data_IF_111985599341
#
_entry.id   IF_111985599341
#
_cell.length_a   1.000
_cell.length_b   1.000
_cell.length_c   1.000
_cell.angle_alpha   90.00
_cell.angle_beta   90.00
_cell.angle_gamma   90.00
#
_symmetry.space_group_name_H-M   'P 1'
#
loop_
_entity.id
_entity.type
_entity.pdbx_description
1 polymer ?
#
# COMPACT_ATOMS: atom_id res chain seq x y z
N UNK A 1 -58.69 -14.10 5.95
CA UNK A 1 -58.63 -15.02 6.52
C UNK A 1 -57.08 -15.59 5.70
N UNK A 2 -56.41 -16.02 6.22
CA UNK A 2 -55.27 -15.62 7.21
C UNK A 2 -54.05 -14.95 6.70
N UNK A 3 -53.08 -14.11 7.76
CA UNK A 3 -52.03 -13.17 7.74
C UNK A 3 -51.33 -14.88 8.17
N UNK A 4 -49.79 -14.98 7.46
CA UNK A 4 -48.87 -15.64 8.03
C UNK A 4 -47.42 -14.52 8.05
N UNK A 5 -47.30 -14.17 8.98
CA UNK A 5 -46.04 -13.37 9.21
C UNK A 5 -44.76 -14.00 8.93
N UNK A 6 -43.81 -13.66 8.02
CA UNK A 6 -42.23 -13.88 8.24
C UNK A 6 -41.54 -13.23 8.70
N UNK A 7 -40.89 -13.37 10.11
CA UNK A 7 -40.02 -12.77 10.95
C UNK A 7 -38.86 -12.99 10.13
N UNK A 8 -38.22 -11.90 9.99
CA UNK A 8 -36.41 -12.20 9.23
C UNK A 8 -35.76 -12.72 10.57
N UNK A 9 -35.09 -13.35 10.78
CA UNK A 9 -33.99 -14.10 11.56
C UNK A 9 -32.61 -13.98 10.57
N UNK A 10 -31.93 -12.84 10.46
CA UNK A 10 -30.72 -13.08 10.38
C UNK A 10 -29.65 -12.38 10.70
N UNK A 11 -28.74 -12.89 11.92
CA UNK A 11 -28.05 -11.96 13.04
C UNK A 11 -27.00 -13.31 13.39
N UNK A 12 -25.93 -12.95 12.82
CA UNK A 12 -25.17 -14.03 13.46
C UNK A 12 -24.66 -14.91 12.49
N UNK A 13 -23.62 -14.76 11.59
CA UNK A 13 -22.75 -15.84 11.32
C UNK A 13 -21.45 -15.06 10.45
N UNK A 14 -20.35 -14.29 11.03
CA UNK A 14 -19.41 -13.85 10.29
C UNK A 14 -18.20 -13.96 11.46
N UNK A 15 -18.39 -15.31 12.21
CA UNK A 15 -16.93 -15.32 13.11
C UNK A 15 -15.90 -16.52 13.23
N UNK A 16 -16.39 -17.60 12.47
CA UNK A 16 -15.43 -18.45 12.54
C UNK A 16 -15.03 -19.20 11.11
N UNK A 17 -14.37 -18.69 10.15
CA UNK A 17 -13.56 -18.87 9.38
C UNK A 17 -12.20 -19.40 9.17
N UNK A 18 -11.40 -18.28 10.28
CA UNK A 18 -9.72 -18.03 9.87
C UNK A 18 -8.94 -19.19 10.54
N UNK A 19 -9.45 -19.64 10.64
CA UNK A 19 -8.58 -21.05 11.88
C UNK A 19 -8.45 -22.29 10.56
N UNK A 20 -9.05 -22.22 9.78
CA UNK A 20 -8.22 -23.58 8.61
C UNK A 20 -8.07 -23.07 7.31
N UNK A 21 -7.60 -22.28 7.22
CA UNK A 21 -6.38 -22.05 6.09
C UNK A 21 -5.07 -22.40 6.13
N UNK A 22 -4.63 -22.67 7.41
CA UNK A 22 -3.34 -22.35 7.37
C UNK A 22 -2.22 -23.75 7.53
N UNK A 23 -3.22 -25.19 7.56
CA UNK A 23 -2.93 -25.99 7.66
C UNK A 23 -2.51 -27.05 6.29
N UNK A 24 -2.30 -26.69 4.73
CA UNK A 24 -2.46 -26.90 3.63
C UNK A 24 -1.53 -26.74 2.70
N UNK A 25 -0.67 -26.49 2.95
CA UNK A 25 0.64 -26.11 2.22
C UNK A 25 2.19 -26.63 2.62
N UNK A 26 2.12 -27.68 3.15
CA UNK A 26 2.97 -28.75 3.56
C UNK A 26 2.48 -29.97 3.90
N UNK A 27 1.85 -31.21 2.64
CA UNK A 27 1.83 -32.25 2.78
C UNK A 27 2.64 -33.09 1.70
N UNK A 28 3.94 -33.22 2.11
CA UNK A 28 4.81 -34.27 1.45
C UNK A 28 6.05 -35.12 1.98
N UNK A 29 5.80 -35.41 3.49
CA UNK A 29 6.57 -36.89 3.41
C UNK A 29 5.97 -37.18 4.63
N UNK A 30 5.51 -38.48 4.91
CA UNK A 30 5.49 -39.14 6.33
C UNK A 30 6.90 -39.85 6.58
N UNK A 31 7.00 -39.23 8.26
CA UNK A 31 7.55 -40.06 9.10
C UNK A 31 7.07 -39.23 10.73
N UNK A 32 6.81 -40.08 11.17
CA UNK A 32 5.91 -40.00 12.64
C UNK A 32 7.77 -39.56 13.25
N UNK A 33 7.08 -38.05 14.30
CA UNK A 33 7.91 -37.93 15.28
C UNK A 33 7.80 -36.18 15.32
N UNK A 34 7.02 -35.93 15.83
CA UNK A 34 7.33 -34.73 16.43
C UNK A 34 8.21 -33.95 17.67
N UNK A 35 9.16 -33.89 17.49
CA UNK A 35 9.85 -33.16 19.13
C UNK A 35 8.99 -32.46 19.46
N UNK A 36 8.82 -32.29 20.74
CA UNK A 36 7.47 -31.91 21.62
C UNK A 36 8.98 -30.19 22.14
N UNK A 37 8.16 -29.14 21.64
CA UNK A 37 9.30 -28.22 21.99
C UNK A 37 10.06 -27.59 23.16
N UNK A 38 10.74 -28.48 23.78
CA UNK A 38 11.75 -28.19 24.84
C UNK A 38 12.88 -27.23 24.25
N UNK A 39 12.30 -25.59 24.44
CA UNK A 39 13.37 -25.01 24.06
C UNK A 39 13.28 -24.09 22.91
N UNK A 40 12.40 -23.77 22.56
CA UNK A 40 11.96 -22.95 21.46
C UNK A 40 11.98 -21.38 22.23
N UNK A 41 13.01 -20.62 21.31
CA UNK A 41 13.29 -19.26 21.46
C UNK A 41 12.31 -18.62 21.62
N UNK A 42 12.46 -17.76 22.77
CA UNK A 42 11.28 -17.29 23.17
C UNK A 42 11.92 -15.18 22.73
N UNK A 43 10.78 -14.40 22.80
CA UNK A 43 10.86 -13.06 23.28
C UNK A 43 9.69 -12.29 23.70
N UNK A 44 9.59 -11.60 24.66
CA UNK A 44 8.66 -10.77 25.21
C UNK A 44 8.19 -9.63 24.10
N UNK A 45 7.42 -8.66 23.76
CA UNK A 45 7.44 -7.29 23.37
C UNK A 45 6.41 -6.71 24.06
N UNK A 46 6.42 -5.36 24.02
CA UNK A 46 4.84 -4.47 24.27
C UNK A 46 4.47 -4.05 22.95
N UNK A 47 3.31 -4.04 22.65
CA UNK A 47 3.00 -3.11 21.63
C UNK A 47 2.82 -1.31 22.46
N UNK A 48 3.80 -0.61 21.89
CA UNK A 48 3.61 0.73 22.52
C UNK A 48 3.20 1.74 21.30
N UNK A 49 2.88 1.57 20.05
CA UNK A 49 1.99 2.53 19.71
C UNK A 49 1.47 1.98 18.22
N UNK A 50 -0.16 2.80 18.00
CA UNK A 50 -0.78 2.32 16.79
C UNK A 50 -0.05 3.26 15.41
N UNK A 51 0.74 2.96 14.44
CA UNK A 51 0.78 4.01 14.05
C UNK A 51 -0.48 4.55 12.92
N UNK A 52 -0.61 5.60 11.69
CA UNK A 52 -1.54 5.87 11.12
C UNK A 52 -2.37 4.79 9.87
N UNK A 53 -1.04 4.04 9.82
CA UNK A 53 -1.54 2.80 8.89
C UNK A 53 -2.06 1.66 9.53
N UNK A 54 -2.33 1.75 10.85
CA UNK A 54 -3.21 1.04 11.47
C UNK A 54 -1.71 -0.35 11.83
N UNK A 55 -0.85 -0.12 11.85
CA UNK A 55 0.45 -0.99 12.23
C UNK A 55 0.48 -0.69 13.45
N UNK A 56 1.49 -1.58 14.22
CA UNK A 56 1.62 -1.88 15.85
C UNK A 56 2.91 -1.75 15.38
N UNK A 57 3.79 -0.35 16.41
CA UNK A 57 4.61 -0.96 16.58
C UNK A 57 5.39 -1.45 18.39
N UNK A 58 6.60 -2.19 17.94
CA UNK A 58 6.92 -2.49 19.30
C UNK A 58 8.24 -1.87 20.07
N UNK A 59 8.10 -2.77 21.53
CA UNK A 59 9.25 -1.98 22.37
C UNK A 59 10.59 -3.04 22.05
N UNK A 60 11.10 -3.28 20.25
CA UNK A 60 11.53 -4.14 20.55
C UNK A 60 12.22 -3.89 19.23
N UNK A 61 13.99 -3.45 19.12
CA UNK A 61 14.70 -3.74 18.11
C UNK A 61 14.96 -4.76 17.21
N UNK A 62 15.36 -4.95 16.01
CA UNK A 62 16.03 -5.78 15.34
C UNK A 62 17.73 -6.42 16.07
N UNK A 63 18.34 -5.46 16.46
CA UNK A 63 19.47 -5.94 17.19
C UNK A 63 19.20 -6.63 18.35
N UNK A 64 17.76 -6.53 19.45
CA UNK A 64 17.62 -7.02 20.40
C UNK A 64 17.14 -8.72 19.97
N UNK A 65 16.58 -8.35 18.66
CA UNK A 65 15.97 -9.92 18.75
C UNK A 65 17.50 -11.01 17.87
N UNK A 66 18.36 -10.26 17.50
CA UNK A 66 19.52 -10.50 16.88
C UNK A 66 20.29 -11.35 17.82
N UNK A 67 20.52 -10.63 19.24
CA UNK A 67 21.13 -10.77 20.58
C UNK A 67 20.07 -12.11 20.91
N UNK A 68 18.90 -12.50 20.71
CA UNK A 68 18.31 -13.35 20.99
C UNK A 68 18.06 -14.50 20.19
N UNK A 69 19.22 -14.38 19.16
CA UNK A 69 19.05 -15.64 17.97
C UNK A 69 18.31 -15.51 17.28
N UNK A 70 17.31 -14.31 17.00
CA UNK A 70 16.57 -13.91 15.32
C UNK A 70 17.34 -13.23 15.35
N UNK A 71 16.50 -13.34 13.29
CA UNK A 71 17.18 -12.73 12.37
C UNK A 71 16.19 -12.28 10.70
N UNK A 72 16.42 -11.61 10.03
CA UNK A 72 15.70 -11.43 9.14
C UNK A 72 15.60 -12.92 8.13
N UNK A 73 14.76 -13.16 7.85
CA UNK A 73 14.37 -14.18 7.01
C UNK A 73 13.87 -15.40 8.21
N UNK A 74 13.84 -15.02 9.00
CA UNK A 74 13.22 -16.15 10.53
C UNK A 74 11.54 -15.98 10.20
N UNK A 75 11.15 -17.21 10.72
CA UNK A 75 9.37 -17.48 10.73
C UNK A 75 9.37 -17.35 12.27
N UNK A 76 8.67 -16.74 12.77
CA UNK A 76 8.16 -16.75 13.75
C UNK A 76 6.32 -16.74 14.08
N UNK A 77 6.15 -17.01 15.59
CA UNK A 77 5.01 -16.75 16.01
C UNK A 77 4.62 -16.33 16.86
N UNK A 78 3.73 -15.35 16.73
CA UNK A 78 3.29 -13.99 17.45
C UNK A 78 1.69 -14.77 18.44
N UNK A 79 1.83 -14.42 19.43
CA UNK A 79 1.05 -14.94 20.19
C UNK A 79 1.11 -13.84 21.68
N UNK A 80 -0.67 -13.84 21.94
CA UNK A 80 -0.89 -12.95 23.07
C UNK A 80 -1.38 -11.44 23.47
N UNK A 81 -1.49 -10.75 24.38
CA UNK A 81 -2.02 -9.51 24.43
C UNK A 81 -3.45 -10.19 24.19
N UNK A 82 -4.38 -8.96 23.42
CA UNK A 82 -5.87 -9.28 22.79
C UNK A 82 -6.06 -9.58 21.75
N UNK A 83 -4.94 -10.33 20.36
CA UNK A 83 -4.86 -11.08 19.58
C UNK A 83 -5.81 -12.23 19.22
N UNK A 84 -6.74 -12.72 18.50
CA UNK A 84 -7.73 -13.05 18.57
C UNK A 84 -6.92 -14.83 18.77
N UNK A 85 -5.99 -14.85 17.89
CA UNK A 85 -5.40 -16.04 17.05
C UNK A 85 -4.01 -16.15 17.60
N UNK A 86 -2.73 -17.15 17.90
CA UNK A 86 -1.35 -16.82 17.37
C UNK A 86 -0.85 -16.86 15.91
N UNK A 87 0.25 -15.96 15.21
CA UNK A 87 -0.13 -15.85 13.97
C UNK A 87 1.59 -16.17 13.01
N UNK A 88 1.59 -16.97 12.59
CA UNK A 88 2.91 -17.12 12.29
C UNK A 88 3.29 -16.02 10.44
N UNK A 89 4.93 -15.02 11.05
CA UNK A 89 4.88 -14.26 10.15
C UNK A 89 6.42 -14.11 9.93
N UNK A 90 6.49 -13.94 8.85
CA UNK A 90 8.15 -13.58 8.70
C UNK A 90 8.83 -12.67 9.19
N UNK A 91 10.25 -12.70 9.26
CA UNK A 91 10.46 -11.20 10.11
C UNK A 91 11.73 -11.13 9.06
N UNK A 92 11.00 -9.75 8.34
CA UNK A 92 11.40 -9.03 6.91
C UNK A 92 12.18 -7.96 7.03
N UNK A 93 12.50 -7.40 6.07
CA UNK A 93 13.48 -6.16 6.19
C UNK A 93 13.05 -4.92 5.95
N UNK A 94 11.45 -4.82 4.89
CA UNK A 94 10.61 -4.09 5.17
C UNK A 94 9.66 -4.03 3.28
N UNK A 95 9.82 -5.12 2.16
CA UNK A 95 8.86 -4.86 1.62
C UNK A 95 7.68 -6.59 1.67
N UNK A 96 6.43 -6.43 1.69
CA UNK A 96 5.52 -7.39 2.52
C UNK A 96 4.78 -7.11 0.91
N UNK A 97 4.39 -8.54 -0.35
CA UNK A 97 3.65 -8.51 -0.94
C UNK A 97 2.07 -7.75 -0.31
N UNK A 98 1.53 -7.24 -1.06
CA UNK A 98 0.02 -7.14 -0.71
C UNK A 98 -0.66 -7.73 -0.05
N UNK A 99 -1.69 -7.32 0.94
CA UNK A 99 -2.28 -8.42 2.18
C UNK A 99 -1.43 -9.83 2.55
N UNK A 100 0.15 -9.86 2.74
CA UNK A 100 0.70 -10.47 3.17
C UNK A 100 0.95 -9.55 4.93
N UNK A 101 0.98 -9.96 5.93
CA UNK A 101 1.56 -9.75 6.63
C UNK A 101 3.20 -10.54 7.81
N UNK A 102 3.79 -9.50 8.34
CA UNK A 102 4.85 -9.71 8.71
C UNK A 102 5.51 -8.74 9.92
N UNK A 103 6.44 -9.19 10.67
CA UNK A 103 7.22 -8.10 11.45
C UNK A 103 8.30 -7.81 10.95
N UNK A 104 8.25 -6.28 10.13
CA UNK A 104 8.90 -5.38 9.84
C UNK A 104 9.95 -4.43 10.29
N UNK A 105 10.58 -3.89 9.93
CA UNK A 105 11.47 -2.85 10.24
C UNK A 105 10.99 -1.71 9.89
N UNK A 106 10.07 -1.00 10.41
CA UNK A 106 10.12 0.38 10.13
C UNK A 106 10.56 1.39 10.78
N UNK A 107 10.80 2.37 9.83
CA UNK A 107 11.37 3.66 10.03
C UNK A 107 11.12 4.97 10.25
N UNK A 108 9.95 5.17 10.98
CA UNK A 108 9.26 6.50 11.51
C UNK A 108 9.64 6.97 12.33
N UNK A 109 10.66 6.69 13.47
CA UNK A 109 11.06 7.03 14.53
C UNK A 109 12.56 7.27 13.91
N UNK A 110 13.29 8.27 15.20
CA UNK A 110 15.14 8.30 15.10
C UNK A 110 15.33 6.88 15.49
N UNK A 111 14.62 5.99 15.88
CA UNK A 111 15.09 4.87 16.27
C UNK A 111 14.30 3.40 15.50
N UNK A 112 15.08 2.34 14.42
CA UNK A 112 13.93 1.53 13.72
C UNK A 112 13.33 0.81 14.66
N UNK A 113 12.18 0.55 14.98
CA UNK A 113 11.32 -0.44 15.71
C UNK A 113 11.03 -1.44 14.85
N UNK A 114 10.74 -3.09 15.37
CA UNK A 114 9.95 -3.89 14.80
C UNK A 114 8.69 -3.47 14.76
N UNK A 115 8.15 -3.97 13.96
CA UNK A 115 6.43 -3.37 13.47
C UNK A 115 5.75 -4.63 12.98
N UNK A 116 4.64 -4.69 13.51
CA UNK A 116 3.58 -5.88 13.62
C UNK A 116 2.95 -5.38 12.16
N UNK A 117 3.17 -5.52 11.21
CA UNK A 117 2.59 -4.83 9.48
C UNK A 117 1.51 -6.14 8.83
N UNK A 118 0.91 -5.40 8.41
CA UNK A 118 -0.10 -6.01 6.99
C UNK A 118 0.01 -4.67 5.76
N UNK A 119 0.70 -5.77 5.15
CA UNK A 119 0.74 -4.75 4.02
C UNK A 119 -0.27 -4.42 3.08
N UNK A 120 -0.26 -2.94 2.80
CA UNK A 120 -1.17 -2.30 2.39
C UNK A 120 -2.45 -2.27 2.89
N UNK A 121 -2.73 -2.76 4.05
CA UNK A 121 -4.21 -2.62 5.04
C UNK A 121 -3.72 -1.99 6.34
N UNK A 122 -4.69 -2.07 7.24
CA UNK A 122 -4.42 -1.89 8.53
C UNK A 122 -4.58 -3.37 9.29
N UNK A 123 -3.03 -3.49 10.00
CA UNK A 123 -3.50 -4.73 10.98
C UNK A 123 -4.02 -4.56 12.17
N UNK A 124 -4.15 -3.77 12.71
CA UNK A 124 -5.22 -3.92 13.51
C UNK A 124 -6.34 -3.89 13.50
N UNK A 125 -7.44 -3.34 12.57
CA UNK A 125 -8.08 -3.87 11.93
C UNK A 125 -8.83 -4.92 11.23
N UNK A 126 -7.77 -5.63 10.99
CA UNK A 126 -8.31 -7.26 10.33
C UNK A 126 -7.86 -8.19 10.98
N UNK A 127 -6.45 -7.60 11.89
CA UNK A 127 -5.92 -8.93 12.74
C UNK A 127 -6.71 -8.91 14.33
N UNK A 128 -6.80 -7.61 14.98
CA UNK A 128 -7.10 -7.08 15.97
C UNK A 128 -5.27 -6.71 17.34
N UNK A 129 -5.84 -6.49 18.70
CA UNK A 129 -4.49 -6.38 19.25
C UNK A 129 -4.76 -4.82 19.64
N UNK A 130 -3.90 -4.25 20.93
CA UNK A 130 -4.15 -3.20 21.44
C UNK A 130 -2.83 -2.41 21.82
N UNK A 131 -2.69 -1.26 21.66
CA UNK A 131 -1.70 -0.65 22.15
C UNK A 131 -2.01 -0.72 23.83
N UNK A 132 -0.39 -1.56 24.35
CA UNK A 132 -0.03 -1.66 26.09
C UNK A 132 -0.64 -3.80 25.69
N UNK A 133 -0.69 -4.09 24.87
CA UNK A 133 -0.65 -5.56 24.58
C UNK A 133 1.03 -6.24 25.11
N UNK A 134 0.90 -7.17 25.95
CA UNK A 134 2.48 -7.97 25.83
C UNK A 134 2.34 -9.43 24.89
N UNK A 135 2.86 -9.32 24.38
CA UNK A 135 2.52 -10.50 22.78
C UNK A 135 3.97 -11.40 23.05
N UNK A 136 3.91 -12.44 22.63
CA UNK A 136 5.03 -13.24 23.03
C UNK A 136 5.57 -13.44 21.04
N UNK A 137 6.96 -13.26 21.05
CA UNK A 137 7.34 -14.14 19.48
C UNK A 137 8.32 -15.02 19.93
N UNK A 138 7.76 -16.27 19.36
CA UNK A 138 8.60 -17.77 19.58
C UNK A 138 9.05 -18.15 17.73
N UNK A 139 10.14 -18.74 17.93
CA UNK A 139 10.79 -19.13 16.84
C UNK A 139 10.43 -20.38 16.65
N UNK A 140 9.38 -20.16 15.45
CA UNK A 140 8.94 -20.98 14.84
C UNK A 140 10.07 -21.64 13.01
N UNK A 141 10.71 -21.29 12.46
CA UNK A 141 11.29 -21.95 11.76
C UNK A 141 12.43 -20.92 11.25
N UNK A 142 13.94 -21.08 11.88
CA UNK A 142 14.84 -20.33 11.64
C UNK A 142 15.53 -20.51 9.91
N UNK A 143 15.45 -18.78 9.53
CA UNK A 143 15.74 -18.85 7.71
C UNK A 143 14.45 -18.99 6.91
N UNK A 144 13.26 -19.77 7.28
CA UNK A 144 12.32 -20.56 6.65
C UNK A 144 11.65 -19.29 5.21
N UNK A 145 12.31 -18.00 5.54
CA UNK A 145 11.87 -16.83 4.27
C UNK A 145 12.86 -16.42 4.36
N UNK A 146 14.01 -16.45 4.16
CA UNK A 146 15.37 -16.16 3.35
C UNK A 146 15.40 -15.74 2.12
N UNK A 147 14.48 -16.66 1.59
CA UNK A 147 14.91 -17.15 -0.28
C UNK A 147 13.95 -16.27 -0.65
N UNK A 148 12.47 -15.66 0.35
CA UNK A 148 11.57 -14.59 -0.43
C UNK A 148 12.29 -13.29 0.18
N UNK A 149 12.86 -13.39 0.96
CA UNK A 149 13.15 -12.04 1.77
C UNK A 149 14.38 -11.30 0.57
N UNK A 150 14.97 -12.36 0.03
CA UNK A 150 16.01 -11.90 -0.82
C UNK A 150 15.67 -11.27 -2.30
N UNK A 151 14.78 -12.39 -2.36
CA UNK A 151 13.60 -11.94 -3.72
C UNK A 151 13.23 -10.34 -3.88
N UNK A 152 12.93 -10.11 -2.62
CA UNK A 152 11.54 -8.92 -2.54
C UNK A 152 12.82 -7.78 -2.25
N UNK A 153 14.38 -8.44 -2.17
CA UNK A 153 15.30 -6.90 -1.36
C UNK A 153 15.69 -5.99 -2.76
N UNK A 154 14.72 -5.36 -3.09
CA UNK A 154 15.12 -4.49 -4.38
C UNK A 154 16.07 -2.95 -3.81
N UNK A 155 16.52 -2.91 -5.19
CA UNK A 155 17.60 -1.54 -4.84
C UNK A 155 17.17 -0.35 -4.83
N UNK A 156 17.71 0.35 -3.53
CA UNK A 156 17.04 1.63 -3.23
C UNK A 156 18.31 2.56 -3.23
N UNK A 157 18.21 3.86 -3.78
CA UNK A 157 19.35 4.81 -3.98
C UNK A 157 18.54 5.62 -3.30
N UNK A 158 18.97 7.23 -2.53
CA UNK A 158 18.95 8.34 -2.14
C UNK A 158 19.85 9.60 -2.92
N UNK A 159 20.89 9.26 -3.78
CA UNK A 159 22.04 9.81 -4.38
C UNK A 159 20.94 10.06 -5.63
N UNK A 160 21.15 11.39 -5.68
CA UNK A 160 20.98 12.20 -7.30
C UNK A 160 21.47 11.56 -8.35
N UNK A 161 22.91 11.50 -8.36
CA UNK A 161 23.90 11.34 -9.19
C UNK A 161 23.50 9.48 -9.81
N UNK A 162 23.06 8.90 -8.73
CA UNK A 162 22.59 7.16 -9.59
C UNK A 162 21.28 7.12 -10.26
N UNK A 163 20.84 8.57 -10.63
CA UNK A 163 19.83 8.42 -11.75
C UNK A 163 19.74 8.98 -12.90
N UNK A 164 19.46 8.71 -13.79
CA UNK A 164 19.73 9.39 -15.49
C UNK A 164 19.12 10.69 -15.59
N UNK A 165 17.98 11.36 -14.22
CA UNK A 165 17.25 12.20 -15.30
C UNK A 165 16.67 12.61 -13.43
N UNK A 166 16.82 13.91 -13.43
CA UNK A 166 15.62 14.73 -12.29
C UNK A 166 13.87 14.01 -12.29
N UNK A 167 13.60 13.61 -13.20
CA UNK A 167 11.86 12.90 -13.62
C UNK A 167 12.25 11.63 -13.00
N UNK A 168 13.53 11.10 -13.19
CA UNK A 168 13.77 9.84 -12.55
C UNK A 168 14.01 9.63 -11.05
N UNK A 169 14.43 10.58 -10.60
CA UNK A 169 14.83 10.55 -9.46
C UNK A 169 14.02 11.03 -8.66
N UNK A 170 13.10 11.72 -9.05
CA UNK A 170 11.51 12.55 -8.63
C UNK A 170 10.71 11.44 -8.64
N UNK A 171 10.92 10.53 -9.19
CA UNK A 171 9.40 9.32 -9.64
C UNK A 171 8.25 10.66 -10.60
N UNK A 172 8.63 11.23 -10.94
CA UNK A 172 8.09 12.42 -11.72
C UNK A 172 8.09 12.51 -12.60
N UNK A 173 6.61 12.18 -13.21
CA UNK A 173 6.16 12.03 -15.03
C UNK A 173 4.68 11.84 -15.27
N UNK A 174 4.15 12.02 -16.53
CA UNK A 174 2.48 11.80 -16.37
C UNK A 174 1.61 10.82 -16.28
N UNK A 175 0.72 10.78 -15.95
CA UNK A 175 -0.25 9.34 -16.00
C UNK A 175 -1.29 10.15 -17.31
N UNK A 176 -0.36 8.88 -18.24
CA UNK A 176 -1.36 9.30 -19.33
C UNK A 176 -1.21 7.75 -20.01
N UNK A 177 -2.17 7.68 -20.85
CA UNK A 177 -3.06 6.60 -22.13
C UNK A 177 -3.31 7.40 -23.06
N UNK A 178 -3.55 6.23 -24.31
CA UNK A 178 -4.30 6.37 -25.26
C UNK A 178 -5.65 7.53 -25.06
N UNK A 179 -6.49 7.47 -24.23
CA UNK A 179 -7.70 7.64 -24.16
C UNK A 179 -8.12 8.92 -23.36
N UNK A 180 -6.56 9.66 -22.56
CA UNK A 180 -6.56 10.29 -21.90
C UNK A 180 -6.02 11.86 -22.57
N UNK A 181 -6.41 12.75 -21.76
CA UNK A 181 -5.88 14.00 -22.55
C UNK A 181 -4.72 14.52 -22.15
N UNK A 182 -3.75 15.03 -22.64
CA UNK A 182 -1.87 14.38 -22.38
C UNK A 182 -2.05 16.14 -21.35
N UNK A 183 -0.51 15.46 -20.82
CA UNK A 183 -0.10 17.10 -19.90
C UNK A 183 -1.44 17.05 -18.73
N UNK A 184 -2.48 16.48 -18.13
CA UNK A 184 -3.27 16.79 -17.57
C UNK A 184 -2.83 16.62 -15.93
N UNK A 185 -2.29 15.51 -16.16
CA UNK A 185 -2.24 14.24 -14.67
C UNK A 185 -0.85 14.35 -14.55
N UNK A 186 0.21 14.41 -13.29
CA UNK A 186 1.18 13.75 -12.93
C UNK A 186 1.57 13.05 -12.02
N UNK A 187 2.65 12.51 -11.67
CA UNK A 187 2.73 11.75 -10.21
C UNK A 187 4.04 11.94 -10.01
N UNK A 188 4.14 11.82 -8.75
CA UNK A 188 5.26 12.18 -8.29
C UNK A 188 6.04 11.68 -6.71
N UNK A 189 7.05 11.82 -6.01
CA UNK A 189 7.25 11.10 -4.39
C UNK A 189 7.04 12.98 -4.25
N UNK A 190 6.82 12.32 -2.03
CA UNK A 190 6.92 13.88 -2.13
C UNK A 190 7.28 15.38 -2.37
N UNK A 191 6.77 16.56 -2.50
CA UNK A 191 7.40 17.22 -2.55
C UNK A 191 7.31 17.84 -1.29
N UNK A 192 7.35 17.19 0.31
CA UNK A 192 7.53 17.35 1.61
C UNK A 192 8.63 16.12 1.87
N UNK A 193 9.62 16.59 2.67
CA UNK A 193 10.79 15.89 2.90
C UNK A 193 10.55 14.67 3.87
N UNK A 194 10.77 13.50 3.49
CA UNK A 194 10.90 12.54 4.11
C UNK A 194 12.01 11.93 5.05
N UNK A 195 11.58 11.45 5.95
CA UNK A 195 12.84 10.85 6.73
C UNK A 195 13.97 9.86 5.71
N UNK A 196 13.20 8.82 5.28
CA UNK A 196 13.62 8.29 4.88
C UNK A 196 14.19 8.53 2.72
N UNK A 197 13.96 9.88 2.97
CA UNK A 197 13.95 10.16 1.65
C UNK A 197 14.09 11.82 1.20
N UNK A 198 15.12 12.32 1.96
CA UNK A 198 15.61 13.52 2.33
C UNK A 198 15.59 14.56 1.43
N UNK A 199 15.79 14.39 0.01
CA UNK A 199 16.25 15.42 -0.93
C UNK A 199 15.97 14.78 -2.04
N UNK A 200 14.43 14.39 -2.55
CA UNK A 200 13.51 14.39 -3.86
C UNK A 200 12.32 15.00 -4.00
N UNK A 201 12.13 16.01 -2.47
CA UNK A 201 11.37 16.93 -2.50
C UNK A 201 11.26 17.94 -3.49
N UNK A 202 13.00 18.08 -3.39
CA UNK A 202 13.38 20.18 -3.92
C UNK A 202 13.59 19.52 -5.48
N UNK A 203 13.55 18.55 -6.28
CA UNK A 203 13.51 18.04 -7.75
C UNK A 203 11.89 17.61 -7.87
N UNK A 204 11.08 17.00 -7.45
CA UNK A 204 9.59 16.72 -6.65
C UNK A 204 9.04 18.39 -7.18
N UNK A 205 9.38 19.32 -6.85
CA UNK A 205 9.07 20.84 -6.58
C UNK A 205 9.33 21.15 -7.49
N UNK A 206 10.94 21.66 -8.28
CA UNK A 206 11.08 22.12 -8.98
C UNK A 206 10.52 21.41 -10.51
N UNK A 207 9.83 20.30 -10.79
CA UNK A 207 9.67 19.59 -12.06
C UNK A 207 7.95 19.87 -11.88
N UNK A 208 7.54 20.05 -11.06
CA UNK A 208 5.97 20.83 -10.62
C UNK A 208 5.84 22.14 -11.28
N UNK A 209 7.18 23.31 -10.40
CA UNK A 209 6.91 24.13 -11.13
C UNK A 209 7.73 24.29 -12.99
N UNK A 210 8.03 23.35 -13.23
CA UNK A 210 8.75 23.69 -14.53
C UNK A 210 7.30 22.97 -15.57
N UNK A 211 6.70 22.19 -15.44
CA UNK A 211 5.29 21.73 -15.79
C UNK A 211 3.96 22.80 -15.72
N UNK A 212 4.05 23.71 -14.51
CA UNK A 212 3.10 24.34 -14.21
C UNK A 212 1.73 23.71 -13.89
N UNK A 213 2.20 22.84 -12.61
CA UNK A 213 1.45 21.91 -11.85
C UNK A 213 0.31 23.65 -11.24
N UNK A 214 -1.43 23.45 -11.42
CA UNK A 214 -1.75 24.15 -10.47
C UNK A 214 -2.48 23.71 -9.40
N UNK A 215 -2.75 22.62 -9.44
CA UNK A 215 -3.40 21.62 -8.29
C UNK A 215 -2.63 20.21 -7.17
N UNK A 216 -2.59 20.22 -6.29
CA UNK A 216 -2.02 19.32 -5.59
C UNK A 216 -2.13 18.10 -4.74
N UNK A 217 -2.73 17.09 -5.32
CA UNK A 217 -3.20 16.27 -4.25
C UNK A 217 -2.59 15.57 -3.84
N UNK A 218 -2.34 15.57 -1.69
CA UNK A 218 -1.38 14.52 -1.04
C UNK A 218 -1.99 13.49 -0.45
N UNK A 219 -1.65 12.54 -0.84
CA UNK A 219 -2.39 10.83 -0.12
C UNK A 219 -1.26 10.76 0.93
N UNK A 220 -0.05 11.65 1.02
CA UNK A 220 0.80 10.94 2.40
C UNK A 220 0.89 11.71 3.57
N UNK A 221 -0.01 13.55 3.66
CA UNK A 221 0.20 14.14 4.89
C UNK A 221 -1.24 14.47 4.97
N UNK A 222 -1.06 14.89 6.62
CA UNK A 222 -2.36 15.78 6.75
C UNK A 222 -1.76 17.22 6.60
N UNK A 223 -3.04 18.12 6.34
CA UNK A 223 -2.47 19.46 6.70
C UNK A 223 -1.44 20.06 7.98
N UNK A 224 -2.06 19.18 9.40
CA UNK A 224 -0.77 19.55 10.13
C UNK A 224 0.55 19.40 9.76
N UNK A 225 0.74 17.90 9.02
CA UNK A 225 2.15 18.01 8.86
C UNK A 225 2.91 18.78 7.67
N UNK A 226 2.00 19.08 7.75
CA UNK A 226 2.72 20.37 6.25
C UNK A 226 2.82 21.57 6.97
N UNK A 227 1.96 21.91 7.83
CA UNK A 227 2.03 23.36 8.18
C UNK A 227 3.28 23.15 9.48
N UNK A 228 3.68 22.04 10.26
CA UNK A 228 4.28 21.86 10.89
C UNK A 228 6.10 21.76 10.32
N UNK A 229 5.79 21.49 8.91
CA UNK A 229 7.03 21.62 7.90
C UNK A 229 7.25 22.69 7.74
N UNK A 230 6.27 23.90 7.52
CA UNK A 230 6.70 25.47 6.89
C UNK A 230 7.08 25.90 8.25
N UNK A 231 6.62 25.68 9.71
CA UNK A 231 6.86 26.36 11.02
C UNK A 231 8.10 26.12 10.95
N UNK A 232 9.32 24.95 10.36
CA UNK A 232 10.35 24.58 11.09
C UNK A 232 11.12 26.01 9.51
N UNK A 233 10.50 26.25 8.69
CA UNK A 233 11.49 26.76 7.67
C UNK A 233 12.20 26.27 6.76
N UNK A 234 11.82 24.27 6.75
CA UNK A 234 12.84 23.62 5.82
C UNK A 234 12.18 22.62 5.35
N UNK A 235 12.46 21.73 4.53
CA UNK A 235 11.99 20.26 4.15
C UNK A 235 10.54 20.64 3.38
N UNK A 236 10.35 21.70 2.90
CA UNK A 236 9.69 21.93 1.69
C UNK A 236 9.99 22.71 0.26
N UNK A 237 9.24 22.03 -0.53
CA UNK A 237 9.12 22.69 -1.94
C UNK A 237 9.01 23.93 -1.68
N UNK A 238 9.77 25.12 -2.47
CA UNK A 238 9.21 26.37 -2.82
C UNK A 238 7.96 26.86 -3.12
N UNK A 239 7.63 25.91 -4.85
CA UNK A 239 6.43 26.49 -5.40
C UNK A 239 5.44 25.55 -4.56
N UNK A 240 5.75 24.42 -4.22
CA UNK A 240 4.80 23.86 -3.59
C UNK A 240 4.15 24.93 -2.40
N UNK A 241 5.00 25.83 -1.32
CA UNK A 241 4.08 26.33 -0.83
C UNK A 241 3.60 27.46 -1.33
N UNK A 242 3.86 28.04 -2.32
CA UNK A 242 2.98 29.44 -3.37
C UNK A 242 1.62 28.45 -2.91
N UNK A 243 1.57 27.15 -3.60
CA UNK A 243 0.18 26.82 -4.35
C UNK A 243 -0.45 26.37 -2.88
N UNK A 244 0.01 26.08 -2.08
CA UNK A 244 -0.49 26.10 -0.54
C UNK A 244 -1.06 27.34 0.16
N UNK A 245 -0.19 28.59 -0.15
CA UNK A 245 -1.06 29.78 0.75
C UNK A 245 -2.10 30.89 -0.23
N UNK A 246 -1.65 29.52 -1.94
CA UNK A 246 -3.27 29.93 -2.40
C UNK A 246 -4.39 29.35 -2.62
N UNK A 247 -4.43 27.77 -1.18
CA UNK A 247 -5.52 27.50 -1.08
C UNK A 247 -5.80 25.91 -2.48
N UNK A 248 -4.67 25.81 -3.07
CA UNK A 248 -4.45 24.39 -4.27
C UNK A 248 -3.68 23.48 -3.75
N UNK A 249 -3.37 23.50 -2.35
CA UNK A 249 -2.72 21.91 -1.99
C UNK A 249 -4.21 21.49 -1.05
N UNK A 250 -4.47 19.96 -2.07
CA UNK A 250 -5.84 19.27 -0.89
C UNK A 250 -5.29 18.10 -0.50
N UNK A 251 -5.70 17.87 0.93
CA UNK A 251 -5.10 16.88 1.65
C UNK A 251 -6.11 15.99 2.22
N UNK A 252 -5.55 15.00 1.35
CA UNK A 252 -6.31 13.15 1.55
C UNK A 252 -5.14 12.23 2.12
N UNK A 253 -4.86 12.62 3.15
CA UNK A 253 -3.71 11.27 4.07
C UNK A 253 -4.83 9.97 4.07
N UNK A 254 -4.33 9.06 2.98
CA UNK A 254 -4.39 8.02 2.66
C UNK A 254 -3.46 6.66 3.30
N UNK A 255 -4.27 6.03 4.38
CA UNK A 255 -3.59 4.48 4.36
C UNK A 255 -3.39 3.45 3.20
N UNK A 256 -4.15 3.67 2.52
CA UNK A 256 -3.89 2.71 0.84
C UNK A 256 -4.87 1.55 1.12
N UNK A 257 -5.65 1.54 2.61
CA UNK A 257 -6.41 -0.12 2.55
C UNK A 257 -7.55 -0.32 1.46
N UNK A 258 -7.52 -0.80 0.27
CA UNK A 258 -8.26 -0.35 -1.09
C UNK A 258 -9.56 -1.95 -0.12
N UNK A 259 -9.18 -2.69 0.77
CA UNK A 259 -9.91 -3.24 1.53
C UNK A 259 -10.96 -2.30 2.92
N UNK A 260 -10.97 -1.52 2.28
CA UNK A 260 -11.84 -0.64 3.81
C UNK A 260 -12.33 0.66 3.21
N UNK A 261 -13.62 0.24 3.44
CA UNK A 261 -14.52 1.35 2.37
C UNK A 261 -14.48 2.79 3.09
N UNK A 262 -14.19 3.39 4.06
CA UNK A 262 -13.68 4.49 4.64
C UNK A 262 -12.22 4.95 3.67
N UNK A 263 -10.79 4.05 3.04
CA UNK A 263 -9.99 4.59 2.19
C UNK A 263 -10.58 4.61 0.79
N UNK A 264 -11.68 3.85 0.44
CA UNK A 264 -12.35 3.74 -0.78
C UNK A 264 -13.32 5.45 -0.89
N UNK A 265 -13.85 5.68 0.59
CA UNK A 265 -14.19 7.28 0.21
C UNK A 265 -13.43 8.59 0.00
N UNK A 266 -12.20 8.60 0.72
CA UNK A 266 -11.20 9.05 0.24
C UNK A 266 -10.67 9.03 -1.09
N UNK A 267 -10.61 8.35 -1.64
CA UNK A 267 -10.55 8.07 -3.30
C UNK A 267 -11.45 9.17 -3.79
N UNK A 268 -13.20 8.52 -3.55
CA UNK A 268 -14.12 9.67 -3.88
C UNK A 268 -14.15 11.02 -3.84
N UNK A 269 -13.38 11.42 -2.58
CA UNK A 269 -13.03 12.66 -2.38
C UNK A 269 -12.11 13.33 -2.97
N UNK A 270 -10.77 12.45 -3.34
CA UNK A 270 -9.89 12.84 -4.31
C UNK A 270 -10.97 13.36 -5.88
N UNK A 271 -11.55 12.36 -6.38
CA UNK A 271 -12.33 12.72 -7.78
C UNK A 271 -13.05 13.80 -7.78
N UNK A 272 -13.78 13.70 -6.56
CA UNK A 272 -14.56 14.96 -6.48
C UNK A 272 -13.48 16.32 -6.96
N UNK A 273 -13.19 16.27 -5.94
CA UNK A 273 -11.82 17.64 -5.78
C UNK A 273 -11.39 17.93 -7.21
N UNK A 274 -11.07 16.70 -8.08
CA UNK A 274 -10.12 17.08 -9.28
C UNK A 274 -11.42 17.62 -10.04
N UNK A 275 -12.39 17.23 -9.58
CA UNK A 275 -14.03 18.05 -10.89
C UNK A 275 -13.95 20.03 -10.14
N UNK A 276 -13.70 20.17 -9.21
CA UNK A 276 -13.41 21.22 -8.48
C UNK A 276 -12.43 22.10 -8.89
N UNK A 277 -11.21 21.48 -9.23
CA UNK A 277 -9.89 22.12 -8.67
C UNK A 277 -9.43 22.10 -10.73
N UNK A 278 -8.35 23.37 -10.66
CA UNK A 278 -7.68 23.49 -11.83
C UNK A 278 -6.42 22.46 -12.54
N UNK A 279 -6.91 22.19 -13.68
CA UNK A 279 -5.59 21.02 -14.18
C UNK A 279 -4.12 22.05 -14.37
N UNK A 280 -3.06 21.62 -14.78
CA UNK A 280 -2.48 20.41 -14.84
C UNK A 280 -2.49 20.04 -12.86
N UNK A 281 -2.77 18.93 -13.00
CA UNK A 281 -2.88 18.04 -11.44
C UNK A 281 -1.91 17.12 -11.07
N UNK A 282 -1.66 17.62 -10.05
CA UNK A 282 -0.05 16.78 -9.35
C UNK A 282 -0.93 16.06 -8.34
N UNK A 283 -0.61 14.37 -8.32
CA UNK A 283 -0.68 13.18 -7.25
C UNK A 283 0.45 13.28 -7.18
N UNK A 284 0.64 12.75 -5.40
CA UNK A 284 1.55 12.00 -4.65
C UNK A 284 1.25 11.72 -3.45
N UNK A 285 1.90 10.67 -3.35
CA UNK A 285 2.56 10.02 -1.62
C UNK A 285 3.82 10.34 -1.41
N UNK A 286 4.05 9.35 -0.44
CA UNK A 286 5.63 9.48 0.13
C UNK A 286 6.33 9.05 -1.40
N UNK A 287 6.54 7.77 -1.86
CA UNK A 287 7.03 7.67 -3.18
C UNK A 287 6.50 8.11 -4.68
N UNK A 288 5.59 8.31 -4.78
CA UNK A 288 4.37 8.31 -5.83
C UNK A 288 4.67 7.09 -6.56
N UNK A 289 4.63 5.93 -6.05
CA UNK A 289 4.43 4.72 -6.18
C UNK A 289 3.24 4.00 -5.70
N UNK A 290 2.70 4.16 -4.59
CA UNK A 290 1.87 2.23 -4.55
C UNK A 290 0.01 3.33 -4.38
N UNK A 291 0.19 4.08 -3.17
CA UNK A 291 -1.19 5.16 -3.43
C UNK A 291 -1.40 5.55 -4.64
N UNK A 292 -0.53 6.51 -5.10
CA UNK A 292 -0.39 7.69 -6.28
C UNK A 292 -0.66 6.51 -7.37
N UNK A 293 -0.24 5.52 -7.33
CA UNK A 293 -0.22 3.97 -8.57
C UNK A 293 -1.95 3.52 -8.62
N UNK A 294 -2.46 3.74 -7.52
CA UNK A 294 -3.87 3.02 -7.03
C UNK A 294 -4.79 4.11 -8.30
N UNK A 295 -4.39 5.14 -7.69
CA UNK A 295 -5.50 6.33 -8.34
C UNK A 295 -5.06 6.46 -10.16
N UNK A 296 -3.64 6.30 -10.24
CA UNK A 296 -3.56 6.06 -11.76
C UNK A 296 -4.31 5.37 -12.51
N UNK A 297 -4.38 3.80 -12.30
CA UNK A 297 -4.93 2.78 -12.84
C UNK A 297 -6.14 3.10 -12.89
N UNK A 298 -7.27 3.56 -11.73
CA UNK A 298 -8.24 4.14 -11.99
C UNK A 298 -8.75 5.09 -12.68
N UNK A 299 -8.15 6.21 -12.95
CA UNK A 299 -7.93 7.08 -13.82
C UNK A 299 -7.83 6.41 -15.72
N UNK A 300 -6.53 5.61 -15.18
CA UNK A 300 -6.29 5.09 -16.49
C UNK A 300 -7.79 4.69 -17.31
N UNK A 301 -7.71 3.54 -16.49
CA UNK A 301 -8.99 2.06 -16.28
C UNK A 301 -10.37 3.18 -16.77
N UNK A 302 -10.28 4.29 -16.35
CA UNK A 302 -11.88 5.09 -16.91
C UNK A 302 -11.95 5.56 -17.99
N UNK A 303 -10.72 6.25 -18.54
CA UNK A 303 -10.32 6.88 -19.72
C UNK A 303 -10.20 5.92 -20.83
N UNK A 304 -10.06 4.31 -20.25
CA UNK A 304 -10.40 2.94 -21.93
C UNK A 304 -8.72 2.57 -21.66
N UNK A 305 -7.74 2.76 -21.14
CA UNK A 305 -6.23 2.20 -21.31
C UNK A 305 -6.65 0.51 -21.37
N UNK A 306 -5.34 0.66 -22.59
CA UNK A 306 -4.83 -0.77 -22.26
C UNK A 306 -4.32 -1.71 -21.57
N UNK A 307 -4.16 -2.92 -21.10
CA UNK A 307 -3.77 -3.58 -20.00
C UNK A 307 -1.78 -3.28 -19.99
N UNK A 308 -1.42 -2.67 -21.52
CA UNK A 308 0.34 -2.54 -21.29
C UNK A 308 0.47 -0.86 -21.02
N UNK A 309 -0.89 -0.24 -21.18
CA UNK A 309 -0.38 1.23 -20.70
C UNK A 309 -0.58 1.34 -19.40
N UNK A 310 -1.42 0.48 -18.62
CA UNK A 310 -2.02 0.79 -17.04
C UNK A 310 -0.30 0.12 -16.21
N UNK A 311 -0.14 -0.79 -16.93
CA UNK A 311 1.13 -1.91 -16.77
C UNK A 311 2.45 -1.26 -16.65
N UNK A 312 2.63 -0.43 -17.70
CA UNK A 312 3.75 0.22 -18.02
C UNK A 312 3.83 1.32 -17.05
N UNK A 313 2.68 2.55 -17.27
CA UNK A 313 2.47 3.58 -16.22
C UNK A 313 2.84 3.35 -14.76
N UNK A 314 2.52 2.08 -13.66
CA UNK A 314 2.35 1.58 -12.83
C UNK A 314 3.92 1.01 -12.88
N UNK A 315 4.57 0.58 -13.49
CA UNK A 315 5.79 -0.55 -13.29
C UNK A 315 6.76 0.68 -13.73
N UNK A 316 6.48 1.44 -14.29
CA UNK A 316 7.65 2.49 -14.17
C UNK A 316 7.82 3.00 -12.55
N UNK A 317 6.73 3.57 -12.29
CA UNK A 317 7.43 3.99 -11.11
C UNK A 317 8.46 3.29 -9.83
N UNK A 318 8.22 1.56 -10.25
CA UNK A 318 8.88 0.61 -9.56
C UNK A 318 10.53 0.61 -10.25
N UNK A 319 10.49 1.13 -11.70
CA UNK A 319 11.80 1.21 -12.01
C UNK A 319 12.47 2.55 -11.84
N UNK A 320 12.08 3.21 -12.06
CA UNK A 320 12.06 4.78 -11.44
C UNK A 320 12.82 4.75 -9.72
N UNK A 321 12.03 3.62 -8.98
CA UNK A 321 12.62 3.41 -7.54
C UNK A 321 13.88 2.56 -7.35
N UNK A 322 13.81 1.44 -7.62
CA UNK A 322 14.16 0.06 -7.34
C UNK A 322 14.84 -0.63 -8.78
N UNK A 323 14.62 0.45 -9.70
CA UNK A 323 15.50 0.11 -11.07
C UNK A 323 15.14 -1.51 -11.45
N UNK A 324 13.56 -1.94 -10.88
CA UNK A 324 12.70 -3.25 -11.08
C UNK A 324 12.34 -3.46 -12.62
N UNK A 325 13.21 -3.63 -13.88
CA UNK A 325 12.68 -4.14 -14.99
C UNK A 325 12.86 -5.91 -15.56
N UNK A 326 12.29 -6.18 -16.52
CA UNK A 326 12.46 -7.30 -17.12
C UNK A 326 13.57 -7.93 -16.62
N UNK A 327 15.04 -7.52 -16.88
CA UNK A 327 16.12 -8.00 -16.04
C UNK A 327 16.30 -8.28 -14.92
N UNK A 328 15.53 -7.90 -14.00
CA UNK A 328 15.88 -8.42 -12.32
C UNK A 328 15.40 -10.21 -12.21
N UNK A 329 16.44 -10.81 -11.90
CA UNK A 329 16.07 -12.40 -12.08
C UNK A 329 14.37 -12.51 -11.34
N UNK A 330 13.84 -12.18 -10.81
CA UNK A 330 12.41 -12.09 -9.62
C UNK A 330 11.46 -11.49 -10.35
N UNK A 331 11.52 -10.30 -11.64
CA UNK A 331 10.64 -9.91 -12.06
C UNK A 331 9.30 -9.82 -12.19
N UNK A 332 9.38 -11.45 -12.42
CA UNK A 332 7.89 -11.93 -12.77
C UNK A 332 7.14 -11.76 -11.63
N UNK A 333 7.81 -12.92 -10.94
CA UNK A 333 6.89 -12.95 -8.86
C UNK A 333 6.58 -11.39 -8.59
N UNK A 334 7.82 -10.53 -8.60
CA UNK A 334 7.42 -8.99 -8.50
C UNK A 334 6.09 -8.52 -8.95
N UNK A 335 6.25 -8.89 -10.51
CA UNK A 335 5.00 -7.82 -11.15
C UNK A 335 3.86 -8.52 -10.90
N UNK A 336 3.66 -9.94 -10.76
CA UNK A 336 2.30 -10.52 -9.87
C UNK A 336 1.99 -10.21 -8.22
N UNK A 337 3.08 -9.86 -7.32
CA UNK A 337 2.37 -9.24 -6.48
C UNK A 337 2.55 -7.56 -6.43
N UNK A 338 3.21 -6.92 -7.18
CA UNK A 338 2.78 -5.20 -7.06
C UNK A 338 2.22 -5.19 -7.63
N UNK A 339 1.07 -6.02 -8.93
CA UNK A 339 0.50 -5.22 -10.35
C UNK A 339 -0.32 -6.13 -10.20
N UNK A 340 -0.47 -7.06 -10.92
CA UNK A 340 -1.57 -7.69 -10.77
C UNK A 340 -2.34 -8.56 -9.82
N UNK A 341 -2.04 -8.52 -8.74
CA UNK A 341 -2.68 -8.11 -7.46
C UNK A 341 -3.44 -6.91 -6.90
N UNK A 342 -3.60 -6.16 -7.08
CA UNK A 342 -3.84 -4.93 -7.08
C UNK A 342 -5.50 -4.56 -8.13
N UNK A 343 -4.98 -5.25 -9.54
CA UNK A 343 -5.85 -4.85 -10.07
C UNK A 343 -7.07 -6.03 -10.49
N UNK A 344 -6.95 -7.45 -9.62
CA UNK A 344 -7.41 -8.40 -8.68
C UNK A 344 -8.35 -7.61 -7.66
N UNK A 345 -7.55 -7.24 -7.07
CA UNK A 345 -8.26 -6.81 -6.15
C UNK A 345 -9.28 -5.74 -6.72
N UNK A 346 -9.15 -4.57 -7.12
CA UNK A 346 -10.07 -3.96 -7.98
C UNK A 346 -10.87 -3.93 -8.59
N UNK A 347 -10.69 -5.49 -9.68
CA UNK A 347 -11.98 -6.40 -10.15
C UNK A 347 -12.84 -6.95 -9.59
N UNK A 348 -13.16 -6.89 -7.88
CA UNK A 348 -13.36 -7.59 -7.04
C UNK A 348 -14.08 -6.28 -6.83
N UNK A 349 -14.29 -5.19 -6.12
CA UNK A 349 -14.45 -3.41 -5.79
C UNK A 349 -13.67 -4.05 -4.18
N UNK A 350 -12.34 -4.06 -3.98
CA UNK A 350 -11.99 -4.60 -2.48
C UNK A 350 -12.57 -5.67 -1.99
N UNK A 351 -13.44 -6.56 -2.49
CA UNK A 351 -13.90 -7.35 -1.86
C UNK A 351 -13.27 -9.04 -2.34
N UNK A 352 -12.09 -9.10 -1.44
CA UNK A 352 -10.89 -10.12 -1.48
C UNK A 352 -11.24 -11.18 -0.54
N UNK A 353 -10.97 -12.48 -0.55
CA UNK A 353 -10.07 -13.29 0.42
C UNK A 353 -8.54 -13.02 0.41
N UNK A 354 -8.11 -12.61 1.68
CA UNK A 354 -6.52 -11.97 1.24
C UNK A 354 -5.82 -13.47 1.51
N UNK A 355 -6.10 -14.16 2.53
CA UNK A 355 -5.73 -15.85 2.60
C UNK A 355 -5.22 -16.36 1.41
N UNK A 356 -6.92 -16.82 0.85
CA UNK A 356 -6.57 -17.41 -0.80
C UNK A 356 -6.15 -16.56 -1.69
N UNK A 357 -6.12 -15.14 -1.88
CA UNK A 357 -5.34 -14.15 -2.67
C UNK A 357 -3.73 -14.50 -2.53
N UNK A 358 -3.34 -14.06 -1.45
CA UNK A 358 -1.80 -14.58 -1.01
C UNK A 358 -1.09 -15.87 -1.66
N UNK A 359 -1.92 -16.79 -1.18
CA UNK A 359 -2.08 -18.78 -2.03
C UNK A 359 -1.84 -18.30 -3.32
N UNK A 360 -2.46 -17.23 -4.10
CA UNK A 360 -2.56 -17.32 -5.66
C UNK A 360 -0.88 -17.23 -6.43
N UNK A 361 0.08 -17.52 -7.14
CA UNK A 361 1.02 -17.49 -7.69
C UNK A 361 0.88 -16.83 -9.18
N UNK A 362 -0.49 -16.89 -9.33
CA UNK A 362 -0.63 -16.73 -10.99
C UNK A 362 -2.43 -15.93 -10.78
N UNK A 363 -2.72 -14.92 -11.66
CA UNK A 363 -4.06 -14.15 -11.73
C UNK A 363 -4.29 -14.13 -13.11
N UNK A 364 -5.74 -14.37 -13.75
CA UNK A 364 -6.57 -14.47 -14.91
C UNK A 364 -6.22 -13.18 -15.92
N UNK A 365 -5.44 -12.73 -15.71
CA UNK A 365 -4.87 -11.25 -15.86
C UNK A 365 -6.00 -10.94 -17.26
N UNK A 366 -6.17 -11.35 -18.40
CA UNK A 366 -6.76 -10.94 -19.25
C UNK A 366 -8.79 -10.52 -18.56
N UNK A 367 -9.54 -12.09 -18.12
CA UNK A 367 -10.18 -11.95 -17.48
C UNK A 367 -10.29 -10.83 -16.38
N UNK A 368 -9.90 -10.20 -15.58
CA UNK A 368 -9.56 -9.34 -14.67
C UNK A 368 -9.69 -7.96 -15.45
N UNK A 369 -8.63 -8.03 -16.07
CA UNK A 369 -8.91 -6.52 -17.76
C UNK A 369 -10.01 -6.66 -17.85
N UNK A 370 -10.45 -7.39 -18.57
CA UNK A 370 -11.87 -6.87 -19.66
C UNK A 370 -12.94 -6.94 -18.13
N UNK A 371 -13.29 -7.14 -17.13
CA UNK A 371 -14.15 -7.08 -16.50
C UNK A 371 -13.74 -5.27 -15.42
N UNK A 372 -12.62 -5.03 -15.44
CA UNK A 372 -11.89 -3.70 -15.04
C UNK A 372 -12.53 -2.81 -15.51
N UNK A 373 -13.16 -2.47 -16.33
CA UNK A 373 -13.70 -0.52 -16.10
C UNK A 373 -15.14 -0.93 -15.87
N UNK A 374 -16.21 -1.84 -15.77
CA UNK A 374 -17.14 -2.00 -15.40
C UNK A 374 -16.68 -1.81 -13.41
N UNK A 375 -15.86 -2.63 -12.90
CA UNK A 375 -15.30 -3.08 -11.58
C UNK A 375 -14.96 -1.64 -10.70
N UNK A 376 -14.51 -0.82 -11.55
CA UNK A 376 -13.93 0.60 -11.45
C UNK A 376 -14.94 1.45 -11.20
N UNK A 377 -15.86 1.43 -12.33
CA UNK A 377 -17.50 2.11 -12.04
C UNK A 377 -17.76 1.71 -10.74
N UNK A 378 -18.04 0.54 -10.52
CA UNK A 378 -18.99 -0.03 -9.92
C UNK A 378 -17.78 0.16 -7.82
N UNK A 379 -17.27 0.28 -7.94
CA UNK A 379 -16.39 0.69 -6.84
C UNK A 379 -16.08 2.16 -6.51
N UNK A 380 -16.22 3.11 -7.48
CA UNK A 380 -16.56 4.37 -7.52
C UNK A 380 -18.00 4.75 -6.76
N UNK A 381 -18.77 4.00 -7.42
CA UNK A 381 -20.17 4.04 -7.05
C UNK A 381 -20.89 3.45 -5.39
N UNK A 382 -20.18 2.76 -5.25
CA UNK A 382 -20.32 1.84 -4.16
C UNK A 382 -19.82 1.88 -3.16
N UNK A 383 -18.25 1.98 -3.38
CA UNK A 383 -17.44 1.84 -2.15
C UNK A 383 -16.81 3.61 -2.35
N UNK A 384 -16.70 4.06 -3.16
CA UNK A 384 -16.24 5.54 -2.74
C UNK A 384 -17.46 6.42 -3.19
N UNK A 385 -18.07 6.35 -3.16
CA UNK A 385 -19.53 7.03 -2.65
C UNK A 385 -19.91 8.41 -3.77
N UNK A 386 -19.06 8.04 -5.01
CA UNK A 386 -19.64 9.01 -6.48
C UNK A 386 -21.10 8.23 -7.20
N UNK A 387 -21.68 9.50 -7.20
CA UNK A 387 -22.88 9.02 -8.39
C UNK A 387 -22.26 9.02 -9.50
N UNK A 388 -22.97 8.20 -10.36
CA UNK A 388 -22.95 8.33 -11.40
C UNK A 388 -22.39 9.03 -12.54
N UNK A 389 -23.25 10.50 -12.36
CA UNK A 389 -23.29 11.58 -13.08
C UNK A 389 -21.44 12.36 -12.85
N UNK A 390 -21.42 12.00 -11.35
CA UNK A 390 -19.81 12.24 -11.14
C UNK A 390 -18.46 11.71 -11.61
N UNK A 391 -18.83 10.40 -12.08
CA UNK A 391 -18.18 9.71 -12.42
C UNK A 391 -17.70 10.01 -14.31
N UNK A 392 -19.28 10.13 -14.50
CA UNK A 392 -19.08 10.49 -16.16
C UNK A 392 -18.79 12.12 -16.41
N UNK A 393 -18.72 12.91 -15.54
CA UNK A 393 -18.19 14.33 -15.39
C UNK A 393 -16.27 14.05 -15.23
N UNK A 394 -15.87 13.11 -14.61
CA UNK A 394 -14.58 12.45 -14.25
C UNK A 394 -14.26 12.02 -15.80
N UNK A 395 -14.90 11.18 -16.07
CA UNK A 395 -14.40 10.57 -17.56
C UNK A 395 -14.55 12.02 -18.50
N UNK A 396 -15.23 12.75 -18.48
CA UNK A 396 -14.80 13.86 -19.81
C UNK A 396 -13.79 14.82 -19.28
N UNK A 397 -13.47 15.01 -18.19
CA UNK A 397 -12.26 15.71 -17.60
C UNK A 397 -11.52 15.22 -17.99
N UNK A 398 -11.21 13.74 -17.98
CA UNK A 398 -9.80 13.54 -18.08
C UNK A 398 -9.54 12.99 -19.48
N UNK A 399 -10.96 12.34 -20.41
CA UNK A 399 -10.76 11.86 -21.28
C UNK A 399 -10.77 12.92 -22.66
N UNK A 400 -9.68 12.41 -23.65
CA UNK A 400 -9.97 12.85 -25.11
C UNK A 400 -11.45 12.66 -25.54
N UNK A 401 -11.79 14.22 -26.34
CA UNK A 401 -13.11 14.00 -26.32
C UNK A 401 -13.30 12.91 -27.69
#
# INVERSE_FOLDING_TARGET
MERISFVNKSVFTHGIVCALCLSLLFACSSSNDEPTPKDAVSVEATITERNSFGNFLLDLSLDSLKKKGFDVGDIVTVSGGSLPVSLDMPITSFTLAVGSWGMCLMSFSNEPTMTLALANASFSDRVGGKVGDRISITMKQKGGYKEQNDKYKLYISYKRSDYDSDEMFANFYPIECSGMKPVLLYRSSSPLMESDNPTRYEYADGLARKVGIRTVFTLAHSEEQWNNALSTGSGYGEYCKELYDEGNILFYKSAIDIFVDKEAVKIGEVMRSMLKSDPPFLIHCQHGRDRTGLIGIILQTLAGATYEEVESSYMKAFYNWHRLDASYPYYADLHTILFERILYILSKEGDVDIAKMCAMTTFPTEEIFRSLPSAVVSYLHNKSGLSYDEIEQLRKLISLS
#
